data_IF_666939815561
#
_entry.id   IF_666939815561
#
_cell.length_a   1.000
_cell.length_b   1.000
_cell.length_c   1.000
_cell.angle_alpha   90.00
_cell.angle_beta   90.00
_cell.angle_gamma   90.00
#
_symmetry.space_group_name_H-M   'P 1'
#
loop_
_entity.id
_entity.type
_entity.pdbx_description
1 polymer ?
#
# COMPACT_ATOMS: atom_id res chain seq x y z
N UNK A 1 -31.05 -11.60 -6.73
CA UNK A 1 -30.00 -11.22 -6.75
C UNK A 1 -29.15 -11.17 -7.00
N UNK A 2 -28.37 -11.75 -7.40
CA UNK A 2 -27.18 -11.69 -7.28
C UNK A 2 -26.59 -10.66 -7.73
N UNK A 3 -26.06 -11.08 -6.21
CA UNK A 3 -24.93 -9.69 -5.79
C UNK A 3 -23.79 -10.74 -5.79
N UNK A 4 -23.32 -10.77 -7.62
CA UNK A 4 -22.10 -11.39 -7.77
C UNK A 4 -20.93 -11.03 -7.27
N UNK A 5 -20.49 -10.61 -5.90
CA UNK A 5 -19.01 -10.66 -5.82
C UNK A 5 -18.65 -11.25 -6.86
N UNK A 6 -18.14 -11.35 -7.77
CA UNK A 6 -16.75 -12.13 -8.30
C UNK A 6 -15.71 -11.37 -8.13
N UNK A 7 -14.98 -12.48 -6.76
CA UNK A 7 -13.13 -12.39 -6.74
C UNK A 7 -12.98 -13.23 -7.66
N UNK A 8 -11.96 -12.75 -8.23
CA UNK A 8 -10.77 -13.70 -9.18
C UNK A 8 -9.71 -13.56 -8.64
N UNK A 9 -8.66 -14.52 -8.54
CA UNK A 9 -6.96 -14.39 -8.21
C UNK A 9 -6.61 -13.16 -9.15
N UNK A 10 -7.04 -13.33 -10.49
CA UNK A 10 -6.43 -12.26 -11.06
C UNK A 10 -6.97 -10.77 -10.44
N UNK A 11 -8.08 -10.58 -10.13
CA UNK A 11 -8.59 -9.37 -9.60
C UNK A 11 -7.61 -8.93 -8.63
N UNK A 12 -7.50 -10.02 -7.49
CA UNK A 12 -6.54 -9.58 -6.12
C UNK A 12 -5.11 -9.34 -6.32
N UNK A 13 -4.16 -10.14 -7.57
CA UNK A 13 -2.82 -9.49 -8.16
C UNK A 13 -3.24 -8.32 -8.58
N UNK A 14 -3.97 -8.02 -9.07
CA UNK A 14 -4.48 -6.59 -9.77
C UNK A 14 -3.93 -5.54 -8.73
N UNK A 15 -5.05 -5.82 -7.95
CA UNK A 15 -5.31 -4.77 -6.88
C UNK A 15 -4.48 -5.13 -5.59
N UNK A 16 -3.08 -6.03 -5.66
CA UNK A 16 -2.16 -6.13 -5.13
C UNK A 16 -1.15 -4.85 -5.49
N UNK A 17 -0.97 -4.95 -7.54
CA UNK A 17 -0.18 -4.24 -7.65
C UNK A 17 -0.67 -3.11 -7.51
N UNK A 18 -2.15 -2.45 -7.53
CA UNK A 18 -2.39 -0.86 -7.39
C UNK A 18 -1.63 -0.46 -6.02
N UNK A 19 -1.83 -1.56 -4.55
CA UNK A 19 -1.66 -1.19 -3.36
C UNK A 19 0.10 -1.21 -3.42
N UNK A 20 0.79 -1.44 -4.36
CA UNK A 20 2.21 -1.14 -4.50
C UNK A 20 2.49 -0.12 -4.87
N UNK A 21 1.67 0.72 -5.88
CA UNK A 21 1.36 1.84 -6.82
C UNK A 21 1.31 3.24 -6.03
N UNK A 22 0.67 2.59 -4.61
CA UNK A 22 0.28 3.60 -3.99
C UNK A 22 1.26 3.65 -2.45
N UNK A 23 1.73 2.64 -2.68
CA UNK A 23 2.87 2.65 -1.33
C UNK A 23 4.13 3.73 -2.06
N UNK A 24 4.51 3.66 -3.61
CA UNK A 24 5.11 4.32 -4.27
C UNK A 24 5.11 5.79 -4.26
N UNK A 25 3.48 5.88 -4.79
CA UNK A 25 3.18 7.47 -4.64
C UNK A 25 3.31 8.00 -3.13
N UNK A 26 2.77 7.03 -2.36
CA UNK A 26 2.46 7.66 -1.02
C UNK A 26 4.61 8.07 -0.27
N UNK A 27 5.25 7.35 -0.60
CA UNK A 27 7.01 7.46 -0.24
C UNK A 27 7.21 8.90 -1.43
N UNK A 28 6.86 8.88 -2.36
CA UNK A 28 7.60 10.03 -3.10
C UNK A 28 6.58 11.46 -2.26
N UNK A 29 5.78 11.38 -2.10
CA UNK A 29 5.06 12.22 -1.38
C UNK A 29 5.47 12.65 0.04
N UNK A 30 6.05 12.01 0.59
CA UNK A 30 7.04 11.92 1.89
C UNK A 30 8.23 12.59 1.57
N UNK A 31 8.82 12.33 0.63
CA UNK A 31 9.97 12.88 0.31
C UNK A 31 10.08 14.06 -0.34
N UNK A 32 8.73 14.39 -1.13
CA UNK A 32 8.84 15.92 -2.14
C UNK A 32 9.32 17.27 -1.35
N UNK A 33 9.23 17.21 0.03
CA UNK A 33 9.20 18.41 0.63
C UNK A 33 10.49 17.96 1.57
N UNK A 34 11.68 17.29 1.24
CA UNK A 34 11.88 16.89 1.85
C UNK A 34 13.79 18.02 1.89
N UNK A 35 14.41 18.26 2.71
CA UNK A 35 14.93 19.47 2.72
C UNK A 35 14.45 21.04 3.30
N UNK A 36 13.14 20.98 2.66
CA UNK A 36 12.25 22.41 2.77
C UNK A 36 12.67 23.51 4.28
N UNK A 37 12.29 22.75 5.51
CA UNK A 37 12.55 23.09 6.48
C UNK A 37 14.35 23.58 6.41
N UNK A 38 15.38 22.75 6.43
CA UNK A 38 16.61 23.19 6.35
C UNK A 38 17.10 24.46 5.03
N UNK A 39 16.42 24.22 3.81
CA UNK A 39 16.46 25.55 2.90
C UNK A 39 15.31 26.85 3.64
N UNK A 40 15.13 26.45 4.12
CA UNK A 40 13.95 28.22 5.28
C UNK A 40 15.08 28.27 5.94
N UNK A 41 15.96 27.34 6.55
CA UNK A 41 17.09 28.30 7.52
C UNK A 41 17.89 28.47 7.01
N UNK A 42 18.58 28.43 5.77
CA UNK A 42 19.11 28.99 5.29
C UNK A 42 19.11 30.27 4.35
N UNK A 43 17.98 30.36 3.73
CA UNK A 43 17.22 31.51 2.67
C UNK A 43 16.75 32.41 3.49
N UNK A 44 16.32 32.34 4.84
CA UNK A 44 15.70 33.43 5.59
C UNK A 44 16.25 33.62 6.82
N UNK A 45 16.95 33.21 7.10
CA UNK A 45 17.65 33.05 8.41
C UNK A 45 17.13 33.30 9.55
N UNK A 46 17.80 33.66 11.08
CA UNK A 46 17.25 33.53 11.88
C UNK A 46 16.53 34.43 12.54
N UNK A 47 16.21 35.85 11.64
CA UNK A 47 14.89 36.33 11.89
C UNK A 47 13.26 35.63 11.78
N UNK A 48 13.29 34.40 10.81
CA UNK A 48 12.57 33.45 10.53
C UNK A 48 12.12 32.35 11.43
N UNK A 49 12.84 32.56 12.59
CA UNK A 49 13.56 30.91 13.36
C UNK A 49 12.10 30.39 13.71
N UNK A 50 11.24 31.08 14.42
CA UNK A 50 9.92 30.26 14.31
C UNK A 50 9.07 29.58 13.50
N UNK A 51 9.03 30.73 12.14
CA UNK A 51 8.36 30.17 11.17
C UNK A 51 9.59 28.95 10.55
N UNK A 52 10.41 28.78 10.30
CA UNK A 52 11.71 27.85 10.12
C UNK A 52 11.61 26.59 11.12
N UNK A 53 11.31 27.00 12.20
CA UNK A 53 10.82 25.48 13.09
C UNK A 53 9.76 24.81 12.71
N UNK A 54 8.35 25.35 12.34
CA UNK A 54 7.33 24.94 11.96
C UNK A 54 7.62 24.54 10.66
N UNK A 55 8.24 24.98 9.45
CA UNK A 55 8.19 24.04 8.64
C UNK A 55 9.25 22.70 8.65
N UNK A 56 10.55 22.82 9.55
CA UNK A 56 11.08 21.44 10.12
C UNK A 56 9.88 20.44 10.55
N UNK A 57 9.09 20.78 11.59
CA UNK A 57 7.81 19.99 12.35
C UNK A 57 7.10 19.77 11.08
N UNK A 58 5.92 20.42 9.91
CA UNK A 58 5.37 20.20 9.36
C UNK A 58 6.34 18.88 8.19
N UNK A 59 7.69 19.33 7.86
CA UNK A 59 8.03 18.47 7.27
C UNK A 59 8.57 17.00 7.69
N UNK A 60 8.42 16.90 8.78
CA UNK A 60 9.03 15.85 9.94
C UNK A 60 7.41 15.15 9.97
N UNK A 61 6.60 15.78 10.20
CA UNK A 61 4.77 15.23 10.31
C UNK A 61 4.56 14.71 9.11
N UNK A 62 5.25 15.17 7.99
CA UNK A 62 4.45 14.92 6.43
C UNK A 62 5.36 13.59 5.87
N UNK A 63 6.26 13.46 6.60
CA UNK A 63 7.74 12.08 6.13
C UNK A 63 6.81 11.10 6.44
N UNK A 64 6.23 11.36 8.17
CA UNK A 64 6.31 10.29 9.11
C UNK A 64 4.77 9.84 8.48
N UNK A 65 3.38 10.42 8.26
CA UNK A 65 2.44 10.16 7.84
C UNK A 65 2.68 9.26 6.22
N UNK A 66 2.96 10.02 5.30
CA UNK A 66 3.92 9.34 4.28
C UNK A 66 4.61 7.81 4.11
N UNK A 67 5.38 7.78 5.36
CA UNK A 67 5.36 6.53 5.43
C UNK A 67 4.94 5.52 6.24
N UNK A 68 3.90 5.91 6.76
CA UNK A 68 2.85 4.80 7.72
C UNK A 68 2.05 4.54 7.04
N UNK A 69 1.63 5.69 5.47
CA UNK A 69 0.30 5.13 4.40
C UNK A 69 1.28 4.40 3.64
N UNK A 70 2.31 4.35 2.93
CA UNK A 70 3.22 3.65 2.45
C UNK A 70 3.18 2.11 2.94
N UNK A 71 3.73 2.07 4.13
CA UNK A 71 3.94 0.76 4.92
C UNK A 71 2.74 -0.55 4.69
N UNK A 72 1.51 0.75 5.36
CA UNK A 72 -0.05 0.50 5.02
C UNK A 72 -0.29 -0.37 3.87
N UNK A 73 0.14 0.46 2.61
CA UNK A 73 -0.45 -0.07 0.83
C UNK A 73 0.45 -1.71 1.00
N UNK A 74 1.43 -1.58 1.28
CA UNK A 74 2.45 -2.75 1.64
C UNK A 74 1.55 -3.68 2.16
N UNK A 75 1.11 -3.46 3.10
CA UNK A 75 0.59 -4.61 4.02
C UNK A 75 -0.51 -5.26 3.60
N UNK A 76 -1.45 -4.30 2.62
CA UNK A 76 -2.93 -4.43 2.36
C UNK A 76 -2.09 -5.22 0.58
N UNK A 77 -1.11 -4.95 -0.22
CA UNK A 77 -0.40 -5.66 -1.14
C UNK A 77 -0.80 -7.40 -0.51
N UNK A 78 0.36 -7.36 0.57
CA UNK A 78 0.75 -8.37 0.97
C UNK A 78 -0.92 -9.23 1.58
N UNK A 79 -1.79 -8.96 1.91
CA UNK A 79 -2.80 -9.52 2.47
C UNK A 79 -3.86 -9.21 1.26
N UNK A 80 -3.97 -9.31 0.03
CA UNK A 80 -4.47 -9.70 -1.05
C UNK A 80 -4.09 -10.43 -1.74
N UNK A 81 -2.52 -10.46 -1.74
CA UNK A 81 -1.53 -11.83 -2.32
C UNK A 81 -2.09 -13.17 -1.64
N UNK A 82 -2.16 -12.95 0.00
CA UNK A 82 -2.40 -13.93 0.51
C UNK A 82 -3.86 -14.72 0.67
N UNK A 83 -4.94 -14.05 0.05
CA UNK A 83 -6.22 -14.29 -0.20
C UNK A 83 -6.29 -14.94 -1.37
N UNK A 84 -5.45 -14.33 -2.89
CA UNK A 84 -5.32 -14.89 -3.29
C UNK A 84 -4.75 -16.27 -3.65
N UNK A 85 -3.62 -16.69 -2.90
CA UNK A 85 -3.39 -18.28 -2.82
C UNK A 85 -4.16 -18.94 -1.97
N UNK A 86 -5.10 -18.08 -1.19
CA UNK A 86 -6.13 -19.13 -0.37
C UNK A 86 -6.90 -19.87 -1.27
N UNK A 87 -7.69 -18.64 -2.53
CA UNK A 87 -8.77 -18.78 -3.54
C UNK A 87 -8.11 -19.70 -4.26
N UNK A 88 -7.00 -20.00 -5.36
CA UNK A 88 -6.43 -20.63 -5.95
C UNK A 88 -5.96 -22.18 -4.72
N UNK A 89 -5.54 -22.00 -3.61
CA UNK A 89 -5.67 -23.45 -2.81
C UNK A 89 -6.72 -24.07 -3.12
N UNK A 90 -8.09 -23.64 -2.65
CA UNK A 90 -9.84 -23.87 -2.90
C UNK A 90 -9.39 -24.63 -3.73
N UNK A 91 -9.80 -23.96 -4.91
CA UNK A 91 -9.97 -23.99 -6.14
C UNK A 91 -9.89 -25.56 -6.55
N UNK A 92 -8.01 -25.18 -6.32
CA UNK A 92 -7.23 -26.79 -6.38
C UNK A 92 -7.84 -27.84 -5.85
N UNK A 93 -8.11 -27.53 -4.51
CA UNK A 93 -8.20 -29.05 -3.40
C UNK A 93 -9.97 -29.56 -4.40
N UNK A 94 -10.92 -28.46 -4.05
CA UNK A 94 -12.21 -28.77 -4.44
C UNK A 94 -11.97 -29.86 -6.50
N UNK A 95 -11.11 -29.41 -7.49
CA UNK A 95 -11.32 -30.17 -8.20
C UNK A 95 -10.66 -31.29 -8.18
N UNK A 96 -9.54 -31.48 -7.39
CA UNK A 96 -9.06 -33.01 -6.84
C UNK A 96 -9.86 -33.52 -6.26
N UNK A 97 -10.93 -32.78 -5.75
CA UNK A 97 -12.14 -33.88 -4.76
C UNK A 97 -12.78 -34.36 -5.55
N UNK A 98 -13.18 -33.58 -6.52
CA UNK A 98 -14.41 -33.98 -7.55
C UNK A 98 -13.82 -34.69 -8.42
N UNK A 99 -12.42 -34.66 -9.46
CA UNK A 99 -11.89 -35.55 -9.55
C UNK A 99 -12.07 -37.09 -9.09
N UNK A 100 -11.61 -37.02 -7.98
CA UNK A 100 -11.98 -38.02 -7.55
C UNK A 100 -13.08 -38.70 -7.21
N UNK A 101 -14.07 -37.91 -7.01
CA UNK A 101 -15.18 -38.61 -6.42
C UNK A 101 -15.95 -38.77 -8.39
N UNK A 102 -15.44 -38.73 -8.97
CA UNK A 102 -15.82 -39.36 -10.67
C UNK A 102 -14.95 -40.35 -10.88
N UNK A 103 -14.19 -40.52 -10.17
CA UNK A 103 -13.01 -41.59 -10.63
C UNK A 103 -13.58 -42.86 -9.86
N UNK A 104 -14.08 -42.52 -8.67
CA UNK A 104 -14.88 -43.54 -7.81
C UNK A 104 -16.22 -44.21 -8.49
N UNK A 105 -16.48 -44.01 -9.01
CA UNK A 105 -17.84 -44.50 -9.46
C UNK A 105 -17.21 -45.92 -10.93
#
# INVERSE_FOLDING_TARGET
MANNLLVSPAILETLATKQEAAQKDAQAAADALNGTGSNCWLNHGVISGCSNGAFDTIEGIRKTAGKALGDASLLMAAKLRSAKAAYEGVDSELAGNLNKQLLDK
#
